data_IF_987085447900
#
_entry.id   IF_987085447900
#
_cell.length_a   1.000
_cell.length_b   1.000
_cell.length_c   1.000
_cell.angle_alpha   90.00
_cell.angle_beta   90.00
_cell.angle_gamma   90.00
#
_symmetry.space_group_name_H-M   'P 1'
#
loop_
_entity.id
_entity.type
_entity.pdbx_description
1 polymer ?
#
# COMPACT_ATOMS: atom_id res chain seq x y z
N UNK A 1 -3.64 -16.61 11.93
CA UNK A 1 -3.44 -16.26 10.80
C UNK A 1 -3.17 -14.54 10.78
N UNK A 2 -2.35 -14.76 9.96
CA UNK A 2 -1.53 -13.11 10.35
C UNK A 2 -2.34 -12.26 9.14
N UNK A 3 -3.10 -11.21 9.67
CA UNK A 3 -4.24 -10.42 8.79
C UNK A 3 -3.36 -9.78 7.24
N UNK A 4 -1.94 -9.36 7.56
CA UNK A 4 -1.03 -8.92 6.78
C UNK A 4 -0.87 -9.70 5.48
N UNK A 5 -0.59 -10.76 6.07
CA UNK A 5 -0.13 -11.66 4.82
C UNK A 5 -1.47 -12.17 4.31
N UNK A 6 -2.52 -12.29 4.69
CA UNK A 6 -4.39 -12.64 4.13
C UNK A 6 -4.30 -11.43 3.25
N UNK A 7 -3.93 -10.12 3.62
CA UNK A 7 -4.66 -8.87 2.53
C UNK A 7 -3.09 -9.35 1.27
N UNK A 8 -1.73 -9.44 1.49
CA UNK A 8 -1.21 -9.72 1.04
C UNK A 8 -1.44 -10.66 -0.39
N UNK A 9 -1.60 -11.85 -0.09
CA UNK A 9 -2.34 -13.12 -1.18
C UNK A 9 -3.79 -11.97 -1.32
N UNK A 10 -3.82 -11.48 -0.80
CA UNK A 10 -5.81 -11.08 -1.91
C UNK A 10 -5.62 -9.86 -2.67
N UNK A 11 -4.50 -9.17 -2.55
CA UNK A 11 -3.93 -8.04 -3.43
C UNK A 11 -2.99 -8.11 -4.38
N UNK A 12 -2.88 -9.27 -5.22
CA UNK A 12 -1.83 -9.71 -6.02
C UNK A 12 -0.34 -8.99 -4.99
N UNK A 13 -0.01 -9.53 -3.62
CA UNK A 13 1.01 -8.93 -2.79
C UNK A 13 0.89 -7.54 -2.80
N UNK A 14 0.14 -7.49 -2.65
CA UNK A 14 -0.08 -5.26 -2.54
C UNK A 14 -0.25 -4.33 -3.38
N UNK A 15 0.08 -5.27 -5.14
CA UNK A 15 -0.04 -4.45 -6.15
C UNK A 15 -1.34 -3.83 -6.32
N UNK A 16 -2.31 -4.43 -5.50
CA UNK A 16 -3.83 -3.81 -6.03
C UNK A 16 -4.39 -2.45 -5.23
N UNK A 17 -3.40 -3.02 -4.01
CA UNK A 17 -3.58 -1.60 -3.12
C UNK A 17 -2.66 -0.26 -3.66
N UNK A 18 -1.63 -0.27 -4.32
CA UNK A 18 -1.17 1.07 -5.20
C UNK A 18 -1.86 1.52 -6.35
N UNK A 19 -2.72 0.44 -6.67
CA UNK A 19 -3.79 0.89 -8.03
C UNK A 19 -4.58 1.69 -7.24
N UNK A 20 -5.46 1.32 -6.29
CA UNK A 20 -6.65 1.59 -5.82
C UNK A 20 -6.49 3.19 -4.94
N UNK A 21 -5.66 3.42 -4.19
CA UNK A 21 -5.15 4.43 -3.52
C UNK A 21 -3.90 5.69 -4.10
N UNK A 22 -3.84 5.21 -5.45
CA UNK A 22 -2.45 6.04 -6.50
C UNK A 22 -3.32 6.93 -7.25
N UNK A 23 -3.50 8.48 -7.09
CA UNK A 23 -4.22 9.35 -7.53
C UNK A 23 -4.05 9.62 -9.66
N UNK A 24 -2.89 8.48 -9.53
CA UNK A 24 -2.61 8.57 -11.29
C UNK A 24 -2.33 7.02 -11.77
N UNK A 25 -2.76 6.82 -12.72
CA UNK A 25 -1.94 5.75 -13.63
C UNK A 25 -0.54 5.24 -13.95
N UNK A 26 -0.33 3.96 -13.51
CA UNK A 26 1.03 4.09 -13.36
C UNK A 26 1.23 2.63 -14.05
N UNK A 27 2.70 2.17 -14.27
CA UNK A 27 3.13 0.60 -14.73
C UNK A 27 4.23 0.27 -13.95
N UNK A 28 3.83 -0.66 -13.70
CA UNK A 28 5.21 -1.63 -12.59
C UNK A 28 6.40 -1.57 -13.09
N UNK A 29 7.52 -0.90 -12.53
CA UNK A 29 9.48 -0.93 -13.29
C UNK A 29 9.18 0.12 -14.01
N UNK A 30 8.22 0.91 -14.20
CA UNK A 30 8.22 2.16 -15.14
C UNK A 30 8.50 3.29 -14.36
N UNK A 31 9.45 4.22 -14.41
CA UNK A 31 9.24 5.62 -13.16
C UNK A 31 8.04 6.93 -13.97
N UNK A 32 7.51 7.39 -12.88
CA UNK A 32 6.22 8.18 -12.89
C UNK A 32 6.61 9.23 -11.99
N UNK A 33 6.06 10.54 -11.81
CA UNK A 33 6.43 11.53 -11.07
C UNK A 33 5.56 11.19 -9.70
N UNK A 34 6.07 11.20 -8.27
CA UNK A 34 5.44 11.01 -7.53
C UNK A 34 4.40 12.31 -6.60
N UNK A 35 2.94 11.44 -7.07
CA UNK A 35 1.90 12.72 -6.56
C UNK A 35 2.25 12.66 -5.65
N UNK A 36 2.87 12.87 -4.08
CA UNK A 36 3.02 13.20 -3.00
C UNK A 36 3.57 14.58 -2.75
N UNK A 37 4.61 14.88 -3.52
CA UNK A 37 5.15 16.00 -3.70
C UNK A 37 4.97 16.80 -4.87
N UNK A 38 5.88 18.11 -5.39
CA UNK A 38 5.85 18.55 -6.41
C UNK A 38 7.20 18.09 -6.89
N UNK A 39 7.18 16.38 -7.46
CA UNK A 39 8.16 16.28 -8.13
C UNK A 39 8.10 16.70 -10.07
N UNK A 40 9.55 16.67 -10.29
CA UNK A 40 10.28 17.72 -11.26
C UNK A 40 10.30 16.47 -12.17
N UNK A 41 11.03 15.20 -12.02
CA UNK A 41 11.51 14.55 -12.94
C UNK A 41 10.83 13.14 -12.20
N UNK A 42 10.09 12.19 -13.16
CA UNK A 42 9.99 10.90 -12.62
C UNK A 42 10.95 10.15 -12.14
N UNK A 43 10.87 10.22 -11.07
CA UNK A 43 12.09 9.32 -10.11
C UNK A 43 11.15 8.20 -9.10
N UNK A 44 9.84 7.74 -9.22
CA UNK A 44 9.44 6.78 -8.22
C UNK A 44 8.67 5.43 -9.18
N UNK A 45 8.77 4.61 -8.86
CA UNK A 45 7.60 2.97 -8.94
C UNK A 45 7.44 2.68 -8.30
N UNK A 46 6.49 1.32 -8.54
CA UNK A 46 6.10 0.69 -7.96
C UNK A 46 6.53 -1.07 -8.97
N UNK A 47 7.44 -1.90 -7.71
CA UNK A 47 8.34 -2.98 -8.39
C UNK A 47 7.87 -4.10 -7.40
N UNK A 48 7.73 -5.36 -7.40
CA UNK A 48 8.19 -6.35 -6.70
C UNK A 48 9.73 -6.93 -6.07
N UNK A 49 9.67 -6.99 -4.76
CA UNK A 49 10.22 -6.48 -4.11
C UNK A 49 10.70 -8.67 -3.84
N UNK A 50 11.50 -8.77 -4.18
CA UNK A 50 11.95 -10.18 -4.27
C UNK A 50 11.95 -10.78 -3.06
N UNK A 51 12.72 -9.85 -2.07
CA UNK A 51 12.84 -10.81 -0.14
C UNK A 51 11.57 -10.50 0.55
N UNK A 52 10.91 -9.72 0.65
CA UNK A 52 9.53 -9.05 0.86
C UNK A 52 8.06 -10.07 0.54
N UNK A 53 8.65 -10.41 -1.31
CA UNK A 53 7.90 -11.16 -1.73
C UNK A 53 6.35 -9.90 -1.87
N UNK A 54 6.92 -8.75 -1.96
CA UNK A 54 5.70 -8.11 -2.08
C UNK A 54 5.85 -6.64 -2.88
N UNK A 55 4.88 -5.77 -3.61
CA UNK A 55 4.98 -4.61 -4.18
C UNK A 55 5.75 -3.45 -3.13
N UNK A 56 6.40 -2.60 -3.40
CA UNK A 56 6.90 -2.27 -2.68
C UNK A 56 6.79 -0.17 -4.00
N UNK A 57 6.86 0.46 -3.05
CA UNK A 57 7.36 1.86 -3.82
C UNK A 57 8.67 2.24 -3.88
N UNK A 58 9.29 2.98 -4.77
CA UNK A 58 10.45 3.80 -4.41
C UNK A 58 10.93 4.68 -5.15
N UNK A 59 11.37 5.46 -4.70
CA UNK A 59 11.17 7.11 -4.76
C UNK A 59 12.88 7.14 -4.76
N UNK A 60 13.45 7.41 -5.77
CA UNK A 60 14.80 7.92 -6.08
C UNK A 60 15.08 9.44 -5.94
N UNK A 61 14.37 10.17 -6.52
CA UNK A 61 14.24 11.56 -5.97
C UNK A 61 14.82 11.98 -4.79
N UNK A 62 13.22 11.46 -3.87
CA UNK A 62 13.11 11.65 -2.41
C UNK A 62 13.01 10.10 -1.69
N UNK A 63 13.99 9.88 -0.93
CA UNK A 63 14.00 8.63 -0.15
C UNK A 63 12.99 8.26 0.83
N UNK A 64 12.61 9.46 1.39
CA UNK A 64 11.24 9.77 2.89
C UNK A 64 9.86 9.12 1.85
N UNK A 65 9.78 8.83 0.75
CA UNK A 65 8.56 8.90 0.44
C UNK A 65 8.64 7.03 -0.26
N UNK A 66 9.58 6.50 0.08
CA UNK A 66 9.69 5.10 -0.58
C UNK A 66 9.17 4.20 1.04
N UNK A 67 8.68 2.98 0.20
CA UNK A 67 7.57 2.27 1.24
C UNK A 67 6.97 0.62 0.81
N UNK A 68 6.80 0.37 1.94
CA UNK A 68 5.01 -1.17 1.03
C UNK A 68 4.20 0.19 1.00
N UNK A 69 2.77 -1.29 0.36
CA UNK A 69 1.68 -1.17 0.08
C UNK A 69 0.96 -0.40 1.14
N UNK A 70 1.19 -1.07 2.76
CA UNK A 70 0.35 -0.72 3.81
C UNK A 70 1.12 0.98 4.45
N UNK A 71 2.25 1.53 4.24
CA UNK A 71 3.20 2.68 4.20
C UNK A 71 1.98 3.80 3.06
N UNK A 72 2.07 3.41 2.12
CA UNK A 72 1.45 4.45 0.83
C UNK A 72 0.12 4.40 1.23
N UNK A 73 -0.62 3.28 1.73
CA UNK A 73 -1.92 3.45 1.63
C UNK A 73 -2.55 4.42 3.61
N UNK A 74 -1.80 4.26 4.37
CA UNK A 74 -1.90 4.77 5.38
C UNK A 74 -1.52 6.34 5.06
N UNK A 75 -0.31 6.82 4.37
CA UNK A 75 0.08 8.20 3.62
C UNK A 75 -1.26 8.65 2.75
N UNK A 76 -1.19 7.94 2.50
CA UNK A 76 -2.95 8.18 1.21
C UNK A 76 -4.44 8.69 2.05
N UNK A 77 -4.31 7.64 3.41
CA UNK A 77 -5.51 8.31 4.03
C UNK A 77 -5.06 9.33 5.40
N UNK A 78 -3.84 10.06 5.46
CA UNK A 78 -3.52 10.92 6.08
C UNK A 78 -3.14 9.91 7.95
N UNK A 79 -3.25 8.70 7.89
CA UNK A 79 -2.91 7.73 8.87
C UNK A 79 -1.55 7.71 8.90
N UNK A 80 -0.84 7.44 10.47
CA UNK A 80 0.55 6.84 10.81
C UNK A 80 0.82 4.92 10.31
N UNK A 81 1.40 4.72 9.57
CA UNK A 81 1.34 2.90 9.41
C UNK A 81 2.11 3.04 10.87
N UNK A 82 2.82 3.04 11.52
CA UNK A 82 3.73 2.54 13.01
C UNK A 82 2.81 2.78 14.08
N UNK A 83 1.99 3.51 14.11
CA UNK A 83 1.11 3.67 15.39
C UNK A 83 -0.46 3.53 15.44
N UNK A 84 -1.11 3.73 14.14
CA UNK A 84 -1.93 3.40 13.36
C UNK A 84 -2.24 2.12 12.80
N UNK A 85 -1.30 0.79 12.58
CA UNK A 85 -1.77 -0.35 11.68
C UNK A 85 -2.50 -1.21 11.58
N UNK A 86 -3.27 -1.20 12.80
CA UNK A 86 -4.45 -1.86 12.30
C UNK A 86 -5.31 -1.12 11.91
N UNK A 87 -5.73 0.10 11.91
CA UNK A 87 -6.91 0.92 11.27
C UNK A 87 -6.63 1.16 9.46
N UNK A 88 -4.84 1.01 9.28
CA UNK A 88 -4.45 1.23 7.65
C UNK A 88 -5.42 -0.59 7.73
N UNK A 89 -5.14 -1.20 7.85
CA UNK A 89 -5.20 -3.23 7.46
C UNK A 89 -6.96 -2.94 7.13
N UNK A 90 -7.73 -2.51 8.46
CA UNK A 90 -9.10 -1.89 8.50
C UNK A 90 -9.66 -1.55 7.04
N UNK A 91 -9.35 -0.55 7.14
CA UNK A 91 -9.51 0.86 5.72
C UNK A 91 -9.20 -0.21 4.49
N UNK A 92 -8.18 -0.37 4.64
CA UNK A 92 -7.75 -1.83 2.86
C UNK A 92 -9.06 -2.82 2.76
N UNK A 93 -9.25 -3.29 3.64
CA UNK A 93 -10.03 -4.88 4.18
C UNK A 93 -11.58 -3.99 3.60
N UNK A 94 -11.44 -2.69 4.09
CA UNK A 94 -13.17 -2.19 3.62
C UNK A 94 -13.31 -1.82 2.32
N UNK A 95 -12.06 -0.70 1.98
CA UNK A 95 -12.18 -0.52 0.72
C UNK A 95 -12.05 -1.16 -0.34
N UNK A 96 -11.16 -2.17 -0.45
CA UNK A 96 -10.87 -3.48 -1.21
C UNK A 96 -11.90 -4.42 -1.28
N UNK A 97 -12.97 -4.17 -0.56
CA UNK A 97 -14.07 -5.11 -0.37
C UNK A 97 -13.67 -6.46 0.30
N UNK A 98 -11.95 -6.66 1.23
CA UNK A 98 -12.16 -8.35 0.88
C UNK A 98 -12.38 -8.79 2.33
N UNK A 99 -12.50 -9.71 1.85
CA UNK A 99 -13.56 -10.83 2.82
C UNK A 99 -13.14 -11.31 3.93
N UNK A 100 -11.65 -10.43 4.43
CA UNK A 100 -10.87 -10.63 5.89
C UNK A 100 -11.35 -10.35 7.06
N UNK A 101 -11.74 -11.07 8.13
CA UNK A 101 -12.00 -10.89 9.34
C UNK A 101 -10.87 -10.16 10.31
N UNK A 102 -10.64 -9.50 10.83
CA UNK A 102 -9.47 -8.48 11.64
C UNK A 102 -10.23 -9.32 12.89
N UNK A 103 -8.66 -9.55 14.05
CA UNK A 103 -9.33 -10.28 15.10
C UNK A 103 -9.89 -8.95 15.96
N UNK A 104 -10.93 -9.65 17.36
CA UNK A 104 -11.02 -8.71 17.93
C UNK A 104 -13.05 -8.21 17.25
N UNK A 105 -13.07 -8.16 16.05
CA UNK A 105 -14.18 -7.93 15.74
C UNK A 105 -15.49 -9.00 15.72
N UNK A 106 -15.65 -9.97 17.04
CA UNK A 106 -16.52 -10.89 16.09
C UNK A 106 -17.52 -10.42 15.21
N UNK A 107 -17.80 -11.38 14.13
CA UNK A 107 -19.19 -11.01 13.45
C UNK A 107 -20.38 -11.45 13.88
N UNK A 108 -21.19 -10.11 13.95
CA UNK A 108 -22.79 -10.00 14.48
C UNK A 108 -23.23 -10.42 13.14
N UNK A 109 -23.83 -11.54 13.44
CA UNK A 109 -24.35 -12.79 12.51
C UNK A 109 -25.63 -11.77 12.48
#
# INVERSE_FOLDING_TARGET
>A
MNVKEEILQRTNRGLDIFYFYMPINFVPKRNFRNPLYDDKRASCNIYLDAKSDCYRMKDFGNDLYSGDCFWFAATMQGLDAHTEFMQVLETIIRDLQLSISLPGKARSA
#
